data_IF_346281055390
#
_entry.id   IF_346281055390
#
_cell.length_a   1.000
_cell.length_b   1.000
_cell.length_c   1.000
_cell.angle_alpha   90.00
_cell.angle_beta   90.00
_cell.angle_gamma   90.00
#
_symmetry.space_group_name_H-M   'P 1'
#
loop_
_entity.id
_entity.type
_entity.pdbx_description
1 polymer ?
#
# COMPACT_ATOMS: atom_id res chain seq x y z
N UNK A 1 -33.08 -5.02 -6.69
CA UNK A 1 -31.57 -6.11 -8.16
C UNK A 1 -30.76 -5.99 -6.47
N UNK A 2 -30.66 -7.28 -5.80
CA UNK A 2 -29.76 -8.06 -5.15
C UNK A 2 -29.17 -9.12 -6.30
N UNK A 3 -27.99 -9.20 -6.81
CA UNK A 3 -27.47 -9.71 -7.32
C UNK A 3 -26.41 -10.99 -6.69
N UNK A 4 -26.25 -10.69 -5.35
CA UNK A 4 -25.16 -11.90 -4.53
C UNK A 4 -26.18 -12.19 -3.46
N UNK A 5 -27.08 -12.99 -3.34
CA UNK A 5 -27.55 -13.64 -1.98
C UNK A 5 -26.56 -14.49 -1.22
N UNK A 6 -26.71 -14.53 -0.39
CA UNK A 6 -25.89 -14.41 0.49
C UNK A 6 -25.20 -16.58 0.40
N UNK A 7 -24.46 -16.81 0.13
CA UNK A 7 -24.09 -18.37 -0.37
C UNK A 7 -23.20 -18.20 0.76
N UNK A 8 -23.66 -18.65 1.67
CA UNK A 8 -22.53 -19.28 3.03
C UNK A 8 -21.74 -20.25 2.87
N UNK A 9 -21.88 -21.33 1.55
CA UNK A 9 -21.60 -22.38 1.21
C UNK A 9 -20.73 -21.99 -0.26
N UNK A 10 -20.43 -20.50 -0.38
CA UNK A 10 -19.62 -20.71 -1.43
C UNK A 10 -18.10 -20.44 -1.26
N UNK A 11 -17.17 -20.91 -2.35
CA UNK A 11 -15.51 -21.30 -1.96
C UNK A 11 -15.33 -20.07 -2.36
N UNK A 12 -14.36 -18.67 -1.54
CA UNK A 12 -13.73 -17.92 -1.84
C UNK A 12 -13.42 -17.56 -3.60
N UNK A 13 -13.19 -18.58 -4.29
CA UNK A 13 -12.43 -18.71 -5.47
C UNK A 13 -14.25 -18.03 -6.65
N UNK A 14 -15.70 -18.90 -5.94
CA UNK A 14 -16.60 -18.72 -6.68
C UNK A 14 -16.78 -16.83 -6.75
N UNK A 15 -17.13 -16.65 -5.50
CA UNK A 15 -16.96 -15.21 -5.09
C UNK A 15 -16.15 -14.37 -6.06
N UNK A 16 -14.99 -14.67 -5.81
CA UNK A 16 -13.90 -13.66 -6.34
C UNK A 16 -14.51 -13.56 -7.92
N UNK A 17 -14.87 -15.01 -8.63
CA UNK A 17 -15.55 -14.70 -9.85
C UNK A 17 -16.49 -14.22 -10.37
N UNK A 18 -17.56 -14.02 -9.59
CA UNK A 18 -18.73 -13.48 -9.93
C UNK A 18 -18.04 -11.77 -9.45
N UNK A 19 -17.59 -11.35 -8.54
CA UNK A 19 -17.34 -9.92 -8.32
C UNK A 19 -16.15 -9.56 -9.54
N UNK A 20 -15.25 -10.16 -9.97
CA UNK A 20 -14.72 -10.30 -10.70
C UNK A 20 -15.28 -9.79 -12.29
N UNK A 21 -16.11 -11.01 -12.59
CA UNK A 21 -17.32 -10.75 -13.62
C UNK A 21 -18.03 -8.93 -13.69
N UNK A 22 -18.70 -8.86 -12.41
CA UNK A 22 -19.59 -7.52 -12.20
C UNK A 22 -18.84 -6.52 -12.35
N UNK A 23 -17.04 -6.23 -11.77
CA UNK A 23 -16.70 -5.15 -11.88
C UNK A 23 -15.89 -4.70 -13.33
N UNK A 24 -16.03 -5.63 -14.05
CA UNK A 24 -15.19 -5.62 -16.04
C UNK A 24 -16.86 -5.21 -16.38
N UNK A 25 -17.79 -4.59 -16.25
CA UNK A 25 -18.73 -3.95 -16.57
C UNK A 25 -18.27 -2.13 -16.77
N UNK A 26 -17.92 -1.82 -17.56
CA UNK A 26 -18.07 -0.30 -17.73
C UNK A 26 -18.22 0.33 -17.28
N UNK A 27 -19.29 -0.24 -16.31
CA UNK A 27 -20.06 1.64 -15.42
C UNK A 27 -19.53 1.36 -14.07
N UNK A 28 -19.03 -0.30 -13.42
CA UNK A 28 -18.49 -0.38 -12.39
C UNK A 28 -16.86 -0.73 -12.23
N UNK A 29 -16.18 -0.22 -12.96
CA UNK A 29 -15.02 -0.15 -13.06
C UNK A 29 -14.50 0.93 -11.77
N UNK A 30 -15.43 2.17 -12.04
CA UNK A 30 -15.05 3.29 -11.10
C UNK A 30 -15.36 3.36 -9.79
N UNK A 31 -16.16 1.84 -9.39
CA UNK A 31 -16.40 2.12 -8.69
C UNK A 31 -16.08 1.86 -6.93
N UNK A 32 -16.30 2.72 -5.93
CA UNK A 32 -15.75 2.30 -4.32
C UNK A 32 -15.60 1.57 -3.65
N UNK A 33 -15.07 1.33 -2.53
CA UNK A 33 -15.08 -0.36 -1.69
C UNK A 33 -16.48 0.17 -1.44
N UNK A 34 -17.01 0.98 -0.63
CA UNK A 34 -18.25 1.23 0.13
C UNK A 34 -19.42 0.53 -1.06
N UNK A 35 -19.18 1.23 -2.19
CA UNK A 35 -20.66 0.92 -3.71
C UNK A 35 -20.20 -0.84 -3.70
N UNK A 36 -18.90 -1.21 -3.89
CA UNK A 36 -19.02 -2.30 -4.45
C UNK A 36 -19.62 -3.70 -3.14
N UNK A 37 -19.35 -2.93 -1.53
CA UNK A 37 -20.01 -3.91 -0.28
C UNK A 37 -21.41 -4.07 -0.47
N UNK A 38 -22.08 -2.22 -0.72
CA UNK A 38 -23.23 -2.47 -1.16
C UNK A 38 -23.60 -2.60 -2.37
N UNK A 39 -23.92 -3.08 -3.64
CA UNK A 39 -24.52 -3.36 -4.48
C UNK A 39 -24.05 -5.07 -4.61
N UNK A 40 -22.55 -5.59 -4.38
CA UNK A 40 -22.45 -6.35 -4.07
C UNK A 40 -22.05 -7.91 -2.97
N UNK A 41 -23.11 -6.96 -1.51
CA UNK A 41 -23.24 -7.82 -0.85
C UNK A 41 -21.86 -8.51 0.07
N UNK A 42 -21.09 -8.66 -0.86
CA UNK A 42 -19.38 -9.16 -0.28
C UNK A 42 -19.11 -7.99 0.92
N UNK A 43 -18.29 -9.13 1.94
CA UNK A 43 -17.50 -8.00 3.04
C UNK A 43 -16.16 -7.52 2.80
N UNK A 44 -16.23 -6.31 3.03
CA UNK A 44 -14.92 -5.32 2.84
C UNK A 44 -14.11 -5.93 2.95
N UNK A 45 -13.77 -6.95 4.27
CA UNK A 45 -12.96 -7.73 4.96
C UNK A 45 -12.57 -8.50 3.75
N UNK A 46 -12.66 -9.59 2.80
CA UNK A 46 -12.80 -10.13 1.48
C UNK A 46 -12.32 -9.28 0.50
N UNK A 47 -12.63 -8.24 0.27
CA UNK A 47 -12.19 -7.46 -0.50
C UNK A 47 -10.86 -6.72 -0.08
N UNK A 48 -10.52 -6.24 1.07
CA UNK A 48 -9.73 -5.79 1.24
C UNK A 48 -8.38 -6.54 1.04
N UNK A 49 -8.48 -8.10 1.55
CA UNK A 49 -7.90 -9.74 1.04
C UNK A 49 -7.48 -9.40 -0.34
N UNK A 50 -8.41 -9.62 -1.10
CA UNK A 50 -7.79 -9.49 -2.38
C UNK A 50 -7.25 -8.54 -3.18
N UNK A 51 -7.26 -6.72 -2.53
CA UNK A 51 -6.67 -5.80 -2.77
C UNK A 51 -5.10 -6.63 -2.26
N UNK A 52 -5.08 -7.03 -1.49
CA UNK A 52 -3.38 -7.26 -0.69
C UNK A 52 -2.83 -8.05 -1.31
N UNK A 53 -3.71 -9.19 -1.93
CA UNK A 53 -3.03 -10.32 -2.39
C UNK A 53 -2.53 -9.30 -4.12
N UNK A 54 -2.98 -8.82 -4.19
CA UNK A 54 -2.76 -8.48 -5.64
C UNK A 54 -3.69 -8.66 -6.83
N UNK A 55 -4.49 -9.46 -6.45
CA UNK A 55 -6.01 -9.68 -7.64
C UNK A 55 -6.54 -8.83 -8.12
N UNK A 56 -6.90 -7.81 -7.89
CA UNK A 56 -7.31 -6.33 -8.57
C UNK A 56 -6.23 -5.44 -8.83
N UNK A 57 -5.82 -5.14 -9.64
CA UNK A 57 -5.31 -4.09 -10.20
C UNK A 57 -5.37 -3.07 -10.38
N UNK A 58 -4.63 -1.86 -9.52
CA UNK A 58 -4.44 -0.92 -9.66
C UNK A 58 -5.37 -0.18 -10.84
N UNK A 59 -4.68 0.09 -12.38
CA UNK A 59 -4.50 -0.06 -13.61
C UNK A 59 -6.37 0.25 -14.20
N UNK A 60 -6.81 -1.60 -13.62
CA UNK A 60 -8.24 -1.57 -14.71
C UNK A 60 -9.38 -1.17 -12.75
N UNK A 61 -9.23 -0.92 -12.06
CA UNK A 61 -9.93 -0.60 -10.83
C UNK A 61 -9.03 0.60 -9.53
N UNK A 62 -9.46 1.76 -10.25
CA UNK A 62 -8.39 2.96 -10.11
C UNK A 62 -9.24 3.55 -8.24
N UNK A 63 -10.25 3.22 -8.10
CA UNK A 63 -10.79 3.18 -7.22
C UNK A 63 -11.61 2.25 -5.78
N UNK A 64 -10.61 1.22 -5.81
CA UNK A 64 -10.58 0.04 -5.28
C UNK A 64 -9.02 0.17 -4.93
N UNK A 65 -9.43 -0.06 -3.31
CA UNK A 65 -8.17 -0.14 -2.83
C UNK A 65 -8.19 -0.87 -1.11
N UNK A 66 -7.47 -0.90 -0.25
CA UNK A 66 -6.78 -1.78 1.17
C UNK A 66 -6.80 -0.40 2.09
N UNK A 67 -6.85 -0.87 3.17
CA UNK A 67 -6.17 0.32 4.08
C UNK A 67 -5.21 0.28 4.18
N UNK A 68 -3.81 1.04 3.99
CA UNK A 68 -2.60 1.25 4.34
C UNK A 68 -2.01 0.42 5.95
N UNK A 69 -1.12 -0.39 5.86
CA UNK A 69 -1.03 -1.14 7.21
C UNK A 69 -0.28 -0.25 8.10
N UNK A 70 0.29 0.96 7.69
CA UNK A 70 0.56 1.72 8.33
C UNK A 70 0.22 2.98 9.20
N UNK A 71 -0.83 3.50 8.28
CA UNK A 71 -1.54 4.70 8.35
C UNK A 71 -2.80 4.79 8.49
N UNK A 72 -3.46 3.38 7.55
CA UNK A 72 -4.81 3.22 7.25
C UNK A 72 -5.47 4.04 6.11
N UNK A 73 -5.22 4.85 5.25
CA UNK A 73 -5.36 5.36 4.40
C UNK A 73 -5.44 4.26 2.81
N UNK A 74 -6.64 3.97 2.76
CA UNK A 74 -7.05 3.50 1.26
C UNK A 74 -5.67 3.67 -0.06
N UNK A 75 -5.53 2.14 -0.28
CA UNK A 75 -4.76 2.39 -1.47
C UNK A 75 -4.52 0.88 -1.72
N UNK A 76 -3.65 0.71 -2.84
CA UNK A 76 -3.60 -0.41 -3.73
C UNK A 76 -2.41 -1.34 -3.81
N UNK A 77 -1.56 -0.90 -2.50
CA UNK A 77 -0.29 -1.33 -2.11
C UNK A 77 -0.60 -2.23 -0.69
N UNK A 78 0.69 -3.09 0.02
CA UNK A 78 0.56 -3.29 1.25
C UNK A 78 0.79 -1.82 2.53
N UNK A 79 1.43 -0.73 1.68
CA UNK A 79 1.71 0.33 2.52
C UNK A 79 1.63 1.35 1.26
N UNK A 80 1.17 2.83 1.99
CA UNK A 80 1.01 3.92 0.89
C UNK A 80 2.16 4.71 0.20
N UNK A 81 1.74 5.17 -0.46
CA UNK A 81 3.15 6.07 -1.30
C UNK A 81 3.90 6.82 0.16
N UNK A 82 2.93 7.81 0.53
CA UNK A 82 3.57 8.66 1.58
C UNK A 82 4.19 7.90 2.74
N UNK A 83 3.31 7.00 3.36
CA UNK A 83 4.44 5.98 4.06
C UNK A 83 5.91 5.73 3.33
N UNK A 84 5.74 4.36 2.20
CA UNK A 84 7.00 3.95 1.91
C UNK A 84 7.67 5.48 1.21
N UNK A 85 7.87 6.40 1.02
CA UNK A 85 8.19 7.89 0.63
C UNK A 85 9.11 8.20 2.55
N UNK A 86 8.18 8.00 3.08
CA UNK A 86 8.63 8.57 4.22
C UNK A 86 9.72 7.40 5.03
N UNK A 87 9.72 6.19 5.06
CA UNK A 87 10.88 5.39 5.65
C UNK A 87 11.76 5.48 4.50
N UNK A 88 12.06 5.84 3.10
CA UNK A 88 12.88 5.67 2.68
C UNK A 88 13.90 7.10 2.64
N UNK A 89 13.50 7.85 3.19
CA UNK A 89 13.69 9.09 3.64
C UNK A 89 14.12 9.36 5.08
N UNK A 90 14.01 9.01 5.49
CA UNK A 90 14.32 8.43 6.76
C UNK A 90 15.60 7.44 7.13
N UNK A 91 15.92 6.47 6.16
CA UNK A 91 16.91 5.72 5.95
C UNK A 91 18.32 6.58 5.13
N UNK A 92 17.84 7.29 4.12
CA UNK A 92 18.44 8.03 3.46
C UNK A 92 19.32 9.25 4.08
N UNK A 93 18.55 10.20 4.95
CA UNK A 93 18.44 10.58 6.01
C UNK A 93 19.82 10.47 7.35
N UNK A 94 19.30 8.98 7.22
CA UNK A 94 20.61 8.41 8.32
C UNK A 94 22.30 7.79 7.67
N UNK A 95 21.93 7.38 6.05
CA UNK A 95 23.18 7.16 5.73
C UNK A 95 23.84 8.91 5.75
N UNK A 96 23.27 9.97 5.65
CA UNK A 96 23.69 11.29 5.02
C UNK A 96 24.49 11.77 6.31
N UNK A 97 23.84 11.75 7.70
CA UNK A 97 24.20 11.16 8.83
C UNK A 97 25.67 10.93 9.04
N UNK A 98 25.57 9.70 9.10
CA UNK A 98 26.57 8.82 8.94
C UNK A 98 27.75 9.24 8.04
N UNK A 99 27.52 9.44 7.08
CA UNK A 99 28.55 10.20 6.18
C UNK A 99 29.24 11.69 6.30
N UNK A 100 28.27 12.22 7.13
CA UNK A 100 28.71 13.28 7.85
C UNK A 100 30.22 13.12 9.25
N UNK A 101 29.15 12.54 9.63
CA UNK A 101 30.47 11.91 11.10
C UNK A 101 31.36 11.43 10.73
N UNK A 102 31.57 10.36 9.77
CA UNK A 102 32.82 10.37 8.80
C UNK A 102 33.90 11.13 8.73
N UNK A 103 33.26 12.16 8.11
CA UNK A 103 33.99 13.50 7.35
C UNK A 103 34.20 14.60 8.67
N UNK A 104 33.65 14.32 9.44
CA UNK A 104 34.34 15.00 10.53
C UNK A 104 35.08 14.64 11.66
N UNK A 105 35.08 13.03 11.91
CA UNK A 105 36.17 12.56 12.42
C UNK A 105 37.19 12.54 12.17
N UNK A 106 37.37 11.92 10.51
CA UNK A 106 38.13 12.10 9.68
C UNK A 106 39.21 13.79 9.36
N UNK A 107 38.67 14.78 9.50
CA UNK A 107 39.14 16.19 9.95
C UNK A 107 39.48 16.35 11.22
N UNK A 108 39.18 15.53 11.90
CA UNK A 108 39.46 16.18 13.26
C UNK A 108 40.82 15.58 13.81
N UNK A 109 41.39 14.04 12.78
CA UNK A 109 42.80 13.69 13.27
C UNK A 109 43.62 14.59 12.39
N UNK A 110 43.55 15.25 12.19
CA UNK A 110 45.05 15.87 11.32
C UNK A 110 45.12 17.53 12.45
N UNK A 111 44.52 17.62 12.82
CA UNK A 111 44.68 18.77 13.93
C UNK A 111 45.76 18.76 14.97
N UNK A 112 46.42 17.98 14.94
CA UNK A 112 47.39 17.05 16.38
C UNK A 112 48.75 17.69 15.72
N UNK A 113 49.18 18.33 14.92
CA UNK A 113 50.62 18.21 14.68
C UNK A 113 51.06 19.92 14.64
N UNK A 114 50.85 20.52 16.51
CA UNK A 114 51.60 21.25 16.71
C UNK A 114 52.85 21.06 17.37
N UNK A 115 54.31 21.41 16.37
CA UNK A 115 55.56 21.83 16.43
C UNK A 115 56.13 22.82 17.35
N UNK A 116 56.13 22.74 18.62
CA UNK A 116 56.44 24.11 19.29
C UNK A 116 58.10 23.78 19.04
N UNK A 117 58.46 24.95 19.10
CA UNK A 117 60.48 25.31 18.81
C UNK A 117 60.77 25.00 19.93
#
# INVERSE_FOLDING_TARGET
MQQFGKKIDAREEDIFSELLHFLLRKNNRTLTNDEVVELTGVSSDLLYKWVKVGKLQSTTFPNLGAPCERCGKITQAKICVGCSSTIVNTLKQEEKDQAWFNQIQRKNSRVGSYHYK
#
